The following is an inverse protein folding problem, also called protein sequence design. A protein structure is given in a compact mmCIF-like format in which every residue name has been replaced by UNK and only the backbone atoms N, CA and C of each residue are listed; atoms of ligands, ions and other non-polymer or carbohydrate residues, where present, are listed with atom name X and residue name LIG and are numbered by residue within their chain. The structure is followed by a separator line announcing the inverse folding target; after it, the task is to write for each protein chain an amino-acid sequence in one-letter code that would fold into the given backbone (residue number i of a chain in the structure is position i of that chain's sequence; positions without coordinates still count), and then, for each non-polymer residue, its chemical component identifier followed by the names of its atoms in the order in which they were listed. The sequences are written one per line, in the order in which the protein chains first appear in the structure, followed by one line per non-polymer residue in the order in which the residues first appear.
data_IF_693853082236
#
_entry.id   IF_693853082236
#
_cell.length_a   1.000
_cell.length_b   1.000
_cell.length_c   1.000
_cell.angle_alpha   90.00
_cell.angle_beta   90.00
_cell.angle_gamma   90.00
#
_symmetry.space_group_name_H-M   'P 1'
#
loop_
_entity.id
_entity.type
_entity.pdbx_description
1 polymer ?
#
# COMPACT_ATOMS: atom_id res chain seq x y z
N UNK A 1 -27.98 25.98 -2.57
CA UNK A 1 -27.37 25.07 -3.39
C UNK A 1 -26.68 24.36 -2.75
N UNK A 2 -26.69 23.69 -2.80
CA UNK A 2 -25.63 22.70 -2.20
C UNK A 2 -24.52 22.66 -3.18
N UNK A 3 -23.54 22.20 -2.75
CA UNK A 3 -21.90 22.06 -2.96
C UNK A 3 -21.99 20.95 -2.95
N UNK A 4 -21.53 20.08 -4.29
CA UNK A 4 -21.14 18.98 -4.39
C UNK A 4 -19.95 18.55 -3.77
N UNK A 5 -19.25 17.80 -3.04
CA UNK A 5 -17.93 17.39 -1.91
C UNK A 5 -17.65 16.34 -2.49
N UNK A 6 -16.88 15.93 -3.81
CA UNK A 6 -16.42 14.54 -3.76
C UNK A 6 -15.63 14.03 -2.76
N UNK A 7 -15.92 13.43 -2.41
CA UNK A 7 -15.06 12.33 -1.22
C UNK A 7 -14.17 11.04 -2.13
N UNK A 8 -12.81 11.19 -1.90
CA UNK A 8 -12.40 10.04 -2.90
C UNK A 8 -11.44 9.17 -1.66
N UNK A 9 -11.25 7.98 -1.90
CA UNK A 9 -10.62 7.24 -1.13
C UNK A 9 -9.72 7.62 -1.08
N UNK A 10 -8.41 7.87 0.08
CA UNK A 10 -7.62 7.82 0.56
C UNK A 10 -6.59 6.35 1.09
N UNK A 11 -5.55 6.27 0.44
CA UNK A 11 -4.73 4.77 0.39
C UNK A 11 -3.55 5.39 1.10
N UNK A 12 -3.09 5.20 2.12
CA UNK A 12 -2.12 5.39 2.86
C UNK A 12 -1.04 4.25 3.57
N UNK A 13 0.13 4.10 2.96
CA UNK A 13 1.03 3.33 4.01
C UNK A 13 2.03 3.73 4.56
N UNK A 14 2.99 3.05 4.58
CA UNK A 14 4.30 3.73 6.15
C UNK A 14 5.38 2.90 5.29
N UNK A 15 6.42 3.78 5.47
CA UNK A 15 7.73 3.15 5.69
C UNK A 15 7.94 1.65 5.83
N UNK A 16 9.02 0.98 5.26
CA UNK A 16 9.11 -0.16 6.30
C UNK A 16 10.38 -0.43 5.89
N UNK A 17 11.04 -0.89 7.14
CA UNK A 17 12.43 -1.33 7.09
C UNK A 17 12.19 -2.29 7.64
N UNK A 18 13.21 -3.51 7.01
CA UNK A 18 12.79 -4.75 7.52
C UNK A 18 14.54 -5.55 7.21
N UNK A 19 14.45 -6.42 8.08
CA UNK A 19 15.79 -7.09 7.59
C UNK A 19 15.90 -8.39 6.51
N UNK A 20 16.62 -9.05 5.56
CA UNK A 20 16.56 -9.50 4.83
C UNK A 20 15.97 -11.16 5.30
N UNK A 21 14.69 -11.65 4.63
CA UNK A 21 14.05 -12.25 4.72
C UNK A 21 13.61 -12.49 6.21
N UNK A 22 13.39 -11.68 7.19
CA UNK A 22 12.48 -11.62 8.10
C UNK A 22 11.09 -12.07 7.97
N UNK A 23 10.37 -11.81 6.95
CA UNK A 23 9.12 -12.32 6.58
C UNK A 23 8.12 -10.93 7.29
N UNK A 24 8.59 -9.73 6.98
CA UNK A 24 7.95 -8.34 7.06
C UNK A 24 7.23 -8.45 5.24
N UNK A 25 6.17 -8.02 6.15
CA UNK A 25 5.04 -7.13 5.04
C UNK A 25 4.89 -5.78 4.71
N UNK A 26 4.72 -5.19 3.71
CA UNK A 26 4.08 -3.94 3.30
C UNK A 26 2.94 -3.46 3.50
N UNK A 27 2.17 -2.78 4.13
CA UNK A 27 0.76 -3.08 4.01
C UNK A 27 -0.02 -1.41 3.72
N UNK A 28 -0.43 -1.23 3.40
CA UNK A 28 -0.80 -0.12 2.56
C UNK A 28 -2.63 -0.33 3.36
N UNK A 29 -3.78 0.81 3.59
CA UNK A 29 -5.02 0.97 4.39
C UNK A 29 -5.51 1.91 3.43
N UNK A 30 -6.61 1.54 3.19
CA UNK A 30 -7.49 1.89 1.91
C UNK A 30 -9.03 2.46 2.95
N UNK A 31 -8.75 3.57 3.09
CA UNK A 31 -10.28 4.19 3.45
C UNK A 31 -11.15 4.94 2.74
N UNK A 32 -12.58 5.13 2.84
CA UNK A 32 -13.00 6.10 1.94
C UNK A 32 -12.53 7.74 2.20
N UNK A 33 -13.76 8.63 1.60
CA UNK A 33 -13.46 9.45 2.66
C UNK A 33 -14.00 10.35 3.55
N UNK A 34 -14.97 9.47 4.57
CA UNK A 34 -14.96 9.83 5.75
C UNK A 34 -14.26 8.95 6.59
N UNK A 35 -13.71 8.00 6.60
CA UNK A 35 -12.49 7.39 6.75
C UNK A 35 -12.67 5.81 7.24
N UNK A 36 -13.76 5.27 6.67
CA UNK A 36 -13.93 4.11 6.59
C UNK A 36 -13.53 3.18 6.12
N UNK A 37 -13.28 2.03 5.91
CA UNK A 37 -12.50 1.02 5.68
C UNK A 37 -12.71 0.15 4.07
N UNK A 38 -12.50 0.22 3.30
CA UNK A 38 -12.87 -0.11 2.23
C UNK A 38 -12.12 -1.69 2.24
N UNK A 39 -13.08 -2.63 2.29
CA UNK A 39 -13.06 -4.03 2.50
C UNK A 39 -13.58 -4.35 0.82
N UNK A 40 -12.29 -6.07 0.74
CA UNK A 40 -12.60 -6.42 -0.73
C UNK A 40 -11.97 -5.52 -2.12
N UNK A 41 -11.47 -5.30 -1.95
CA UNK A 41 -10.77 -3.71 -2.89
C UNK A 41 -9.17 -4.35 -3.21
N UNK A 42 -9.65 -4.03 -4.67
CA UNK A 42 -7.98 -4.59 -5.29
C UNK A 42 -7.00 -2.94 -5.10
N UNK A 43 -6.01 -3.60 -4.81
CA UNK A 43 -4.84 -2.19 -4.36
C UNK A 43 -3.62 -2.78 -5.00
N UNK A 44 -2.85 -2.33 -6.29
CA UNK A 44 -2.02 -2.65 -6.77
C UNK A 44 -0.96 -1.41 -6.29
N UNK A 45 0.49 -3.00 -6.25
CA UNK A 45 1.60 -2.39 -5.80
C UNK A 45 2.65 -2.37 -6.88
N UNK A 46 3.54 -0.82 -7.07
CA UNK A 46 4.63 -1.21 -7.95
C UNK A 46 5.80 -1.06 -6.80
N UNK A 47 6.23 -2.30 -6.84
CA UNK A 47 8.03 -1.94 -6.55
C UNK A 47 8.72 -2.82 -6.99
N UNK A 48 10.36 -2.49 -7.46
CA UNK A 48 10.99 -3.09 -8.31
C UNK A 48 10.80 -3.49 -9.98
N UNK A 49 10.14 -3.33 -10.20
CA UNK A 49 8.97 -2.70 -11.75
C UNK A 49 8.07 -4.10 -11.82
N UNK A 50 8.21 -4.42 -10.95
CA UNK A 50 6.76 -5.24 -10.35
C UNK A 50 5.39 -5.03 -10.18
N UNK A 51 4.32 -5.43 -10.79
CA UNK A 51 3.17 -4.98 -10.37
C UNK A 51 2.37 -6.14 -9.55
N UNK A 52 1.82 -6.01 -8.45
CA UNK A 52 1.42 -6.97 -7.45
C UNK A 52 -0.50 -6.25 -7.07
N UNK A 53 -1.52 -6.99 -7.16
CA UNK A 53 -2.73 -7.04 -7.04
C UNK A 53 -2.88 -7.86 -5.57
N UNK A 54 -3.23 -6.84 -4.87
CA UNK A 54 -3.64 -7.35 -3.38
C UNK A 54 -5.00 -6.93 -3.11
N UNK A 55 -6.26 -8.01 -2.43
CA UNK A 55 -7.30 -7.14 -1.67
C UNK A 55 -7.33 -6.81 -0.57
N UNK A 56 -7.83 -5.82 -0.11
CA UNK A 56 -7.77 -5.05 1.12
C UNK A 56 -9.05 -6.58 1.77
N UNK A 57 -8.39 -6.27 3.16
CA UNK A 57 -8.71 -7.05 4.62
C UNK A 57 -10.30 -6.42 4.90
N UNK A 58 -10.55 -6.74 5.90
CA UNK A 58 -12.07 -6.22 6.56
C UNK A 58 -12.05 -4.72 7.28
N UNK A 59 -10.40 -4.75 7.49
CA UNK A 59 -9.96 -3.22 8.14
C UNK A 59 -9.20 -2.37 6.81
N UNK A 60 -9.28 -2.57 5.57
CA UNK A 60 -9.21 -2.34 4.52
C UNK A 60 -7.48 -2.41 4.38
N UNK A 61 -6.93 -2.99 4.39
CA UNK A 61 -5.46 -3.19 4.62
C UNK A 61 -5.01 -4.80 3.54
N UNK A 62 -3.99 -3.58 2.40
CA UNK A 62 -4.11 -4.50 1.64
C UNK A 62 -2.38 -4.60 2.14
N UNK A 63 -1.86 -6.43 1.75
CA UNK A 63 -0.28 -6.61 2.47
C UNK A 63 0.56 -7.50 1.19
N UNK A 64 1.58 -6.82 1.10
CA UNK A 64 2.12 -7.59 0.63
C UNK A 64 3.69 -7.97 0.89
N UNK A 65 4.22 -9.31 0.64
CA UNK A 65 4.99 -10.20 1.17
C UNK A 65 6.87 -9.42 0.39
N UNK A 66 7.52 -9.16 1.09
CA UNK A 66 8.68 -8.38 0.77
C UNK A 66 9.67 -9.39 0.70
N UNK A 67 9.87 -9.95 -0.87
CA UNK A 67 11.23 -11.01 -0.37
C UNK A 67 12.10 -10.31 -1.63
N UNK A 68 12.83 -9.42 -1.26
CA UNK A 68 14.07 -8.66 -2.38
C UNK A 68 15.28 -8.54 -1.43
N UNK A 69 16.44 -8.31 -2.29
CA UNK A 69 17.26 -8.83 -1.61
C UNK A 69 18.02 -7.07 -0.86
N UNK A 70 19.01 -7.32 0.19
CA UNK A 70 19.32 -5.77 0.74
C UNK A 70 19.17 -4.58 -0.28
N UNK A 71 18.91 -3.70 0.19
CA UNK A 71 18.51 -2.47 -0.77
C UNK A 71 17.58 -1.44 -0.42
N UNK A 72 17.68 -0.71 -0.85
CA UNK A 72 16.27 0.62 -0.53
C UNK A 72 15.75 0.83 -2.36
N UNK A 73 14.35 0.55 -1.57
CA UNK A 73 13.33 0.49 -2.93
C UNK A 73 12.31 1.36 -2.85
N UNK A 74 11.81 1.64 -3.75
CA UNK A 74 10.55 2.30 -3.63
C UNK A 74 8.98 1.78 -3.63
N UNK A 75 8.24 1.61 -3.19
CA UNK A 75 6.58 1.07 -3.50
C UNK A 75 5.56 2.25 -3.63
N UNK A 76 5.12 2.07 -5.32
CA UNK A 76 3.71 2.56 -5.14
C UNK A 76 2.77 2.04 -4.81
N UNK A 77 2.00 2.08 -4.81
CA UNK A 77 0.38 1.98 -3.85
C UNK A 77 -0.25 2.42 -4.76
N UNK A 78 -1.35 2.18 -5.21
CA UNK A 78 -2.47 2.38 -6.79
C UNK A 78 -3.90 2.01 -6.01
N UNK A 79 -4.78 2.63 -6.34
CA UNK A 79 -6.00 2.03 -6.35
C UNK A 79 -6.92 3.59 -7.36
N UNK A 80 -7.78 2.91 -7.96
CA UNK A 80 -8.88 3.98 -8.78
C UNK A 80 -7.95 5.38 -9.36
N UNK A 81 -7.38 5.46 -9.60
CA UNK A 81 -6.51 6.60 -10.00
C UNK A 81 -5.59 7.26 -8.84
N UNK A 82 -6.06 6.99 -7.78
CA UNK A 82 -4.71 7.11 -6.46
C UNK A 82 -3.71 7.03 -6.28
N UNK A 83 -2.11 7.27 -6.22
CA UNK A 83 -1.37 6.68 -6.10
C UNK A 83 -0.35 7.31 -4.77
N UNK A 84 -0.12 6.61 -4.07
CA UNK A 84 1.10 6.83 -3.04
C UNK A 84 2.39 5.98 -3.11
N UNK A 85 3.28 6.64 -1.99
CA UNK A 85 4.75 6.32 -2.80
C UNK A 85 5.37 6.22 -1.04
N UNK A 86 6.09 4.97 -0.81
CA UNK A 86 6.54 4.47 -0.04
C UNK A 86 8.12 4.35 0.03
N UNK A 87 8.76 4.37 0.82
CA UNK A 87 10.41 3.07 1.20
C UNK A 87 10.45 2.32 1.53
N UNK A 88 11.11 1.55 1.10
CA UNK A 88 10.89 -0.18 1.88
C UNK A 88 12.92 -0.18 2.00
N UNK A 89 13.41 -0.19 2.96
CA UNK A 89 14.55 -0.77 3.12
C UNK A 89 14.52 -2.05 3.72
N UNK A 90 15.79 -2.61 3.23
CA UNK A 90 15.70 -3.65 3.36
C UNK A 90 17.35 -3.75 4.14
N UNK A 91 17.49 -4.58 5.24
CA UNK A 91 19.03 -4.20 5.50
C UNK A 91 19.38 -5.72 5.31
N UNK A 92 20.42 -5.77 5.35
CA UNK A 92 21.36 -7.26 5.15
C UNK A 92 21.80 -7.64 6.49
N UNK A 93 21.29 -8.69 6.73
CA UNK A 93 21.56 -9.60 7.82
C UNK A 93 23.33 -9.44 8.08
#
# INVERSE_FOLDING_TARGET
MGKKVTVLPTLEGSDLTMNYKDGSQFKARLVDGTGRALANKTVTFNINGVFYNKITDVNGVASLNINLVAGKYIITSMYDGYATSNTVLVNRL
#
